data_IF_644533168887
#
_entry.id   IF_644533168887
#
_cell.length_a   1.000
_cell.length_b   1.000
_cell.length_c   1.000
_cell.angle_alpha   90.00
_cell.angle_beta   90.00
_cell.angle_gamma   90.00
#
_symmetry.space_group_name_H-M   'P 1'
#
loop_
_entity.id
_entity.type
_entity.pdbx_description
1 polymer ?
#
# COMPACT_ATOMS: atom_id res chain seq x y z
N UNK A 1 -32.94 -6.87 -11.87
CA UNK A 1 -31.88 -6.52 -10.78
C UNK A 1 -30.64 -7.04 -11.33
N UNK A 2 -29.78 -6.70 -11.80
CA UNK A 2 -28.35 -7.28 -11.96
C UNK A 2 -27.13 -6.65 -11.00
N UNK A 3 -26.85 -7.64 -10.28
CA UNK A 3 -26.17 -7.71 -9.24
C UNK A 3 -24.64 -7.06 -9.64
N UNK A 4 -24.24 -6.25 -9.47
CA UNK A 4 -22.96 -6.02 -10.19
C UNK A 4 -21.93 -7.08 -9.18
N UNK A 5 -21.16 -7.49 -9.85
CA UNK A 5 -20.36 -8.44 -8.96
C UNK A 5 -19.22 -7.49 -8.89
N UNK A 6 -18.72 -6.65 -7.75
CA UNK A 6 -18.19 -6.31 -7.44
C UNK A 6 -16.39 -7.00 -7.72
N UNK A 7 -15.86 -6.61 -8.95
CA UNK A 7 -14.36 -7.08 -9.52
C UNK A 7 -13.53 -6.62 -8.12
N UNK A 8 -13.05 -7.81 -7.69
CA UNK A 8 -12.13 -7.75 -6.67
C UNK A 8 -11.08 -7.79 -7.27
N UNK A 9 -10.20 -6.41 -7.94
CA UNK A 9 -8.63 -6.18 -8.35
C UNK A 9 -7.28 -6.94 -7.02
N UNK A 10 -7.45 -8.13 -7.50
CA UNK A 10 -5.98 -8.22 -6.97
C UNK A 10 -4.89 -7.38 -7.11
N UNK A 11 -4.25 -7.04 -6.12
CA UNK A 11 -3.23 -5.60 -6.14
C UNK A 11 -1.84 -6.39 -5.39
N UNK A 12 -0.75 -7.05 -6.33
CA UNK A 12 0.33 -6.68 -5.90
C UNK A 12 1.22 -6.04 -5.14
N UNK A 13 1.59 -5.89 -3.92
CA UNK A 13 2.14 -4.83 -3.41
C UNK A 13 4.14 -5.22 -3.13
N UNK A 14 4.76 -4.79 -3.59
CA UNK A 14 5.90 -4.88 -3.29
C UNK A 14 6.68 -4.24 -2.20
N UNK A 15 7.11 -5.27 -1.21
CA UNK A 15 7.79 -4.34 0.19
C UNK A 15 8.91 -4.88 0.45
N UNK A 16 9.42 -4.17 1.59
CA UNK A 16 10.89 -4.72 1.36
C UNK A 16 11.35 -5.91 2.80
N UNK A 17 12.57 -7.05 2.02
CA UNK A 17 12.58 -8.19 2.68
C UNK A 17 12.55 -7.98 4.71
N UNK A 18 12.82 -6.77 4.70
CA UNK A 18 12.86 -6.60 6.40
C UNK A 18 11.44 -6.25 6.54
N UNK A 19 10.59 -5.62 6.13
CA UNK A 19 9.26 -5.22 6.52
C UNK A 19 8.77 -6.39 6.46
N UNK A 20 8.49 -7.68 5.39
CA UNK A 20 7.91 -8.11 4.89
C UNK A 20 8.21 -9.48 6.61
N UNK A 21 9.54 -9.68 6.49
CA UNK A 21 9.90 -10.35 8.32
C UNK A 21 9.34 -9.90 9.24
N UNK A 22 9.25 -8.66 9.63
CA UNK A 22 8.59 -8.23 11.06
C UNK A 22 7.28 -8.07 10.67
N UNK A 23 6.32 -7.77 9.69
CA UNK A 23 4.74 -8.28 9.36
C UNK A 23 4.53 -10.23 9.88
N UNK A 24 5.38 -10.45 8.97
CA UNK A 24 5.27 -11.93 9.08
C UNK A 24 5.47 -12.04 10.21
N UNK A 25 6.69 -12.01 11.36
CA UNK A 25 6.05 -12.12 13.21
C UNK A 25 5.47 -11.91 13.64
N UNK A 26 4.82 -10.36 13.60
CA UNK A 26 3.99 -9.63 14.03
C UNK A 26 2.76 -10.95 14.17
N UNK A 27 1.82 -10.77 12.41
CA UNK A 27 1.24 -12.44 12.52
C UNK A 27 1.25 -13.84 12.36
N UNK A 28 2.09 -14.08 12.87
CA UNK A 28 2.51 -16.14 13.09
C UNK A 28 2.51 -16.26 11.87
N UNK A 29 2.82 -15.75 10.96
CA UNK A 29 2.63 -16.69 9.12
C UNK A 29 1.28 -16.64 8.84
N UNK A 30 0.63 -16.17 9.40
CA UNK A 30 -0.73 -16.10 9.12
C UNK A 30 -1.50 -14.88 7.79
N UNK A 31 -1.02 -15.50 6.39
CA UNK A 31 -1.91 -15.04 5.23
C UNK A 31 -2.72 -13.52 5.59
N UNK A 32 -3.85 -14.46 6.37
CA UNK A 32 -5.17 -13.54 6.44
C UNK A 32 -4.60 -12.50 7.01
N UNK A 33 -4.40 -12.64 8.17
CA UNK A 33 -3.84 -11.68 9.53
C UNK A 33 -3.21 -10.86 8.96
N UNK A 34 -1.98 -10.92 7.80
CA UNK A 34 -1.34 -10.39 7.06
C UNK A 34 -1.62 -8.90 5.78
N UNK A 35 -3.00 -9.87 5.13
CA UNK A 35 -3.57 -9.30 4.30
C UNK A 35 -4.32 -8.39 4.82
N UNK A 36 -5.40 -8.54 5.89
CA UNK A 36 -5.77 -7.60 6.77
C UNK A 36 -4.66 -6.27 7.48
N UNK A 37 -3.49 -6.48 8.03
CA UNK A 37 -3.12 -5.72 8.21
C UNK A 37 -2.30 -4.77 7.45
N UNK A 38 -2.05 -5.49 6.04
CA UNK A 38 -1.47 -4.35 5.48
C UNK A 38 -2.66 -3.53 4.71
N UNK A 39 -3.97 -4.00 4.72
CA UNK A 39 -5.05 -3.41 4.38
C UNK A 39 -5.68 -1.85 5.26
N UNK A 40 -5.34 -2.32 6.94
CA UNK A 40 -5.05 -1.39 7.48
C UNK A 40 -4.37 -0.29 7.34
N UNK A 41 -2.70 -0.98 7.25
CA UNK A 41 -1.97 0.59 7.46
C UNK A 41 -2.07 1.19 5.82
N UNK A 42 -2.61 0.50 4.99
CA UNK A 42 -3.12 1.99 3.59
C UNK A 42 -4.16 2.12 4.03
N UNK A 43 -5.14 2.15 4.51
CA UNK A 43 -6.31 2.76 5.19
C UNK A 43 -5.62 3.86 6.01
N UNK A 44 -5.10 3.50 7.05
CA UNK A 44 -4.61 4.69 8.07
C UNK A 44 -3.52 5.75 7.37
N UNK A 45 -2.76 5.07 6.41
CA UNK A 45 -2.13 5.88 5.37
C UNK A 45 -2.40 7.20 4.53
N UNK A 46 -3.75 6.70 4.24
CA UNK A 46 -5.00 7.18 3.64
C UNK A 46 -5.74 8.23 4.14
N UNK A 47 -6.11 8.06 5.25
CA UNK A 47 -7.50 8.68 6.16
C UNK A 47 -7.06 9.87 6.15
N UNK A 48 -5.90 10.78 6.83
CA UNK A 48 -5.44 12.03 6.75
C UNK A 48 -5.04 12.56 5.81
N UNK A 49 -4.92 11.99 4.18
CA UNK A 49 -4.57 12.68 3.17
C UNK A 49 -5.53 13.34 2.14
N UNK A 50 -5.13 14.20 1.79
CA UNK A 50 -5.83 14.89 0.80
C UNK A 50 -5.31 14.02 -0.81
N UNK A 51 -6.35 14.00 -1.79
CA UNK A 51 -6.15 13.29 -3.21
C UNK A 51 -4.86 14.17 -3.56
N UNK A 52 -4.62 15.48 -3.69
CA UNK A 52 -3.48 16.62 -3.97
C UNK A 52 -2.17 15.72 -3.82
N UNK A 53 -1.72 15.47 -2.63
CA UNK A 53 -1.04 14.81 -1.40
C UNK A 53 -0.56 13.05 -2.00
N UNK A 54 -2.00 12.71 -2.20
CA UNK A 54 -1.58 11.23 -2.84
C UNK A 54 -1.09 11.25 -4.52
N UNK A 55 -1.41 11.99 -5.28
CA UNK A 55 -0.57 12.09 -6.56
C UNK A 55 0.88 13.17 -6.34
N UNK A 56 1.08 13.56 -5.81
CA UNK A 56 2.02 13.85 -5.49
C UNK A 56 3.34 12.84 -5.10
N UNK A 57 2.61 11.89 -4.57
CA UNK A 57 3.85 10.59 -4.11
C UNK A 57 3.54 9.68 -5.47
N UNK A 58 2.85 9.73 -6.19
CA UNK A 58 2.94 9.32 -7.39
C UNK A 58 3.68 9.66 -8.79
N UNK A 59 3.75 10.89 -8.49
CA UNK A 59 4.46 11.64 -9.80
C UNK A 59 5.75 11.18 -9.13
N UNK A 60 6.72 10.84 -9.67
CA UNK A 60 8.00 10.60 -9.65
C UNK A 60 8.91 12.14 -9.33
N UNK A 61 9.53 12.10 -8.32
CA UNK A 61 10.22 13.26 -7.82
C UNK A 61 11.10 13.52 -8.81
N UNK A 62 10.79 14.24 -9.80
CA UNK A 62 11.95 14.94 -10.94
C UNK A 62 12.91 15.12 -10.40
N UNK A 63 13.66 14.59 -10.49
CA UNK A 63 15.38 14.27 -10.42
C UNK A 63 15.54 15.81 -10.76
N UNK A 64 15.73 16.62 -9.56
CA UNK A 64 16.74 18.02 -9.94
C UNK A 64 17.98 17.99 -10.27
N UNK A 65 18.41 17.96 -11.68
CA UNK A 65 19.68 17.94 -12.18
C UNK A 65 20.45 18.61 -11.28
N UNK A 66 21.48 18.25 -10.29
CA UNK A 66 22.32 18.62 -9.77
C UNK A 66 23.17 19.51 -10.72
N UNK A 67 23.08 20.61 -11.38
CA UNK A 67 24.57 21.06 -12.02
C UNK A 67 24.99 21.57 -10.66
N UNK A 68 26.40 21.17 -10.71
CA UNK A 68 27.70 21.45 -10.29
C UNK A 68 28.62 20.44 -10.90
#
# INVERSE_FOLDING_TARGET
MEGRRSRFEEVTVKISKKDFKLINAVCGGDERKINKLIRYLISESLKNKTTDELLKVVEPSRRRRKQE
#
